data_IF_706998664778
#
_entry.id   IF_706998664778
#
_cell.length_a   1.000
_cell.length_b   1.000
_cell.length_c   1.000
_cell.angle_alpha   90.00
_cell.angle_beta   90.00
_cell.angle_gamma   90.00
#
_symmetry.space_group_name_H-M   'P 1'
#
loop_
_entity.id
_entity.type
_entity.pdbx_description
1 polymer ?
#
# COMPACT_ATOMS: atom_id res chain seq x y z
N UNK A 1 -15.98 15.65 51.77
CA UNK A 1 -16.68 15.63 50.07
C UNK A 1 -15.28 14.75 49.06
N UNK A 2 -15.70 13.54 48.05
CA UNK A 2 -15.23 13.30 47.75
C UNK A 2 -15.19 13.66 45.86
N UNK A 3 -13.83 14.30 45.72
CA UNK A 3 -14.15 14.42 44.57
C UNK A 3 -14.07 13.49 43.01
N UNK A 4 -15.03 12.90 42.07
CA UNK A 4 -14.79 12.09 41.33
C UNK A 4 -14.14 13.10 40.12
N UNK A 5 -12.90 12.25 40.03
CA UNK A 5 -12.29 11.88 39.29
C UNK A 5 -12.76 11.89 37.50
N UNK A 6 -13.34 12.10 37.20
CA UNK A 6 -13.59 12.04 35.68
C UNK A 6 -12.55 11.70 34.34
N UNK A 7 -12.02 10.41 34.77
CA UNK A 7 -11.06 9.79 33.34
C UNK A 7 -11.92 10.27 32.25
N UNK A 8 -11.73 11.27 31.35
CA UNK A 8 -11.97 11.31 29.93
C UNK A 8 -10.80 11.02 29.59
N UNK A 9 -11.39 9.49 28.91
CA UNK A 9 -10.48 8.87 27.67
C UNK A 9 -10.58 9.21 26.44
N UNK A 10 -9.77 10.85 25.70
CA UNK A 10 -10.01 10.61 24.52
C UNK A 10 -9.71 9.46 23.77
N UNK A 11 -10.96 8.86 23.38
CA UNK A 11 -10.71 8.30 22.09
C UNK A 11 -9.79 8.78 20.71
N UNK A 12 -8.69 8.80 20.77
CA UNK A 12 -8.24 9.33 19.31
C UNK A 12 -9.52 8.36 18.43
N UNK A 13 -10.09 8.59 17.39
CA UNK A 13 -10.75 8.48 16.45
C UNK A 13 -9.55 8.39 15.45
N UNK A 14 -8.58 7.39 15.24
CA UNK A 14 -7.28 6.98 14.29
C UNK A 14 -8.63 6.53 13.08
N UNK A 15 -9.35 7.86 12.31
CA UNK A 15 -9.94 7.19 10.81
C UNK A 15 -9.03 5.83 10.34
N UNK A 16 -9.68 4.64 10.56
CA UNK A 16 -9.01 3.66 9.57
C UNK A 16 -9.33 3.82 8.42
N UNK A 17 -8.56 3.42 7.26
CA UNK A 17 -8.94 3.57 5.69
C UNK A 17 -9.79 2.36 6.32
N UNK A 18 -11.01 2.97 4.74
CA UNK A 18 -11.92 2.20 4.43
C UNK A 18 -11.90 2.81 2.94
N UNK A 19 -12.07 1.89 1.81
CA UNK A 19 -12.32 1.72 0.53
C UNK A 19 -13.98 2.22 -0.11
N UNK A 20 -14.17 3.25 0.00
CA UNK A 20 -15.19 3.76 -0.53
C UNK A 20 -15.17 4.76 -1.87
N UNK A 21 -16.05 3.94 -2.53
CA UNK A 21 -16.57 4.95 -3.94
C UNK A 21 -17.08 6.62 -3.40
N UNK A 22 -16.41 7.65 -4.04
CA UNK A 22 -17.66 8.94 -4.24
C UNK A 22 -18.36 9.46 -5.36
N UNK A 23 -18.87 9.93 -5.13
CA UNK A 23 -19.98 10.41 -6.21
C UNK A 23 -19.37 10.49 -7.43
N UNK A 24 -18.15 11.18 -7.55
CA UNK A 24 -17.69 11.31 -9.01
C UNK A 24 -17.00 9.81 -9.43
N UNK A 25 -16.61 9.29 -8.39
CA UNK A 25 -15.53 8.11 -8.81
C UNK A 25 -17.34 7.32 -9.58
N UNK A 26 -18.18 7.30 -8.80
CA UNK A 26 -19.38 6.64 -9.73
C UNK A 26 -19.76 7.10 -10.69
N UNK A 27 -20.17 8.16 -10.77
CA UNK A 27 -20.11 8.79 -12.00
C UNK A 27 -19.46 8.53 -12.86
N UNK A 28 -18.20 8.19 -12.98
CA UNK A 28 -16.84 8.44 -13.98
C UNK A 28 -17.28 6.68 -14.45
N UNK A 29 -17.67 6.02 -13.57
CA UNK A 29 -17.74 4.47 -13.75
C UNK A 29 -18.90 4.03 -14.23
N UNK A 30 -19.79 5.05 -14.16
CA UNK A 30 -20.97 4.73 -14.53
C UNK A 30 -21.20 5.12 -16.32
N UNK A 31 -20.55 6.07 -16.81
CA UNK A 31 -19.72 6.97 -18.00
C UNK A 31 -18.74 6.08 -18.58
N UNK A 32 -18.59 4.92 -17.80
CA UNK A 32 -16.95 4.67 -19.06
C UNK A 32 -17.56 3.44 -19.81
N UNK A 33 -16.99 3.33 -20.78
CA UNK A 33 -17.20 2.22 -21.76
C UNK A 33 -16.60 0.63 -21.70
N UNK A 34 -15.82 0.93 -19.96
CA UNK A 34 -15.35 0.11 -19.32
C UNK A 34 -16.01 -0.67 -18.00
N UNK A 35 -17.38 0.00 -17.91
CA UNK A 35 -17.79 -0.28 -16.52
C UNK A 35 -18.32 -1.65 -16.07
N UNK A 36 -18.36 -2.54 -16.76
CA UNK A 36 -18.60 -4.25 -16.37
C UNK A 36 -17.19 -4.29 -15.57
N UNK A 37 -16.13 -3.90 -16.67
CA UNK A 37 -14.85 -4.76 -16.20
C UNK A 37 -14.53 -3.92 -14.56
N UNK A 38 -14.25 -2.91 -14.59
CA UNK A 38 -14.18 -2.30 -13.18
C UNK A 38 -14.98 -2.38 -12.29
N UNK A 39 -16.73 -2.62 -12.54
CA UNK A 39 -17.19 -3.60 -11.55
C UNK A 39 -17.36 -5.04 -11.54
N UNK A 40 -16.81 -5.73 -11.98
CA UNK A 40 -16.36 -6.79 -11.67
C UNK A 40 -14.55 -6.84 -10.93
N UNK A 41 -14.52 -6.32 -11.47
CA UNK A 41 -12.99 -6.02 -10.47
C UNK A 41 -12.68 -5.57 -9.09
N UNK A 42 -13.52 -4.54 -8.96
CA UNK A 42 -14.00 -3.84 -7.45
C UNK A 42 -15.29 -4.94 -6.65
N UNK A 43 -15.85 -5.61 -7.07
CA UNK A 43 -16.96 -6.88 -6.91
C UNK A 43 -15.45 -7.42 -6.43
N UNK A 44 -14.75 -8.89 -7.20
CA UNK A 44 -13.57 -9.36 -6.94
C UNK A 44 -12.83 -8.74 -5.73
N UNK A 45 -12.38 -7.72 -5.55
CA UNK A 45 -11.97 -7.21 -4.73
C UNK A 45 -12.24 -6.89 -3.36
N UNK A 46 -13.69 -6.73 -2.91
CA UNK A 46 -14.30 -6.82 -2.10
C UNK A 46 -14.89 -8.56 -1.46
N UNK A 47 -14.78 -9.05 -2.07
CA UNK A 47 -15.10 -10.43 -1.86
C UNK A 47 -13.72 -10.93 -1.52
N UNK A 48 -12.91 -10.87 -2.35
CA UNK A 48 -11.73 -11.47 -1.41
C UNK A 48 -11.30 -10.44 -0.21
N UNK A 49 -11.65 -9.25 0.05
CA UNK A 49 -11.27 -9.06 1.12
C UNK A 49 -12.23 -9.66 2.26
N UNK A 50 -13.16 -9.99 2.48
CA UNK A 50 -14.36 -10.64 3.04
C UNK A 50 -13.76 -12.16 3.21
N UNK A 51 -13.44 -13.01 2.27
CA UNK A 51 -13.40 -14.27 2.20
C UNK A 51 -11.74 -14.01 3.22
N UNK A 52 -11.01 -13.17 2.79
CA UNK A 52 -9.94 -13.79 4.18
C UNK A 52 -9.63 -13.21 5.30
N UNK A 53 -10.44 -11.97 5.49
CA UNK A 53 -10.42 -11.84 7.19
C UNK A 53 -10.61 -12.36 8.34
N UNK A 54 -10.53 -13.45 7.90
CA UNK A 54 -10.55 -14.59 9.13
C UNK A 54 -8.93 -15.60 9.03
N UNK A 55 -8.27 -15.58 7.93
CA UNK A 55 -7.28 -16.49 7.77
C UNK A 55 -6.50 -15.83 8.47
N UNK A 56 -5.26 -16.85 8.60
CA UNK A 56 -4.08 -16.44 9.13
C UNK A 56 -3.34 -15.56 8.25
N UNK A 57 -2.12 -14.89 9.01
CA UNK A 57 -1.71 -13.56 8.29
C UNK A 57 -0.91 -14.20 7.40
N UNK A 58 -0.16 -14.95 6.95
CA UNK A 58 0.92 -15.39 6.01
C UNK A 58 -0.32 -15.95 4.63
N UNK A 59 -1.52 -16.24 4.94
CA UNK A 59 -2.43 -15.90 3.79
C UNK A 59 -3.07 -15.23 3.67
N UNK A 60 -3.47 -14.20 4.39
CA UNK A 60 -4.26 -12.73 4.01
C UNK A 60 -2.90 -11.85 2.80
N UNK A 61 -1.38 -12.15 3.86
CA UNK A 61 -0.30 -11.38 2.93
C UNK A 61 -0.25 -12.04 1.17
N UNK A 62 -0.19 -13.57 1.31
CA UNK A 62 -0.61 -13.95 -0.05
C UNK A 62 -1.66 -13.87 -0.90
N UNK A 63 -2.68 -13.48 -0.12
CA UNK A 63 -3.66 -13.51 -1.20
C UNK A 63 -4.29 -11.93 -1.62
N UNK A 64 -3.56 -10.71 -1.07
CA UNK A 64 -3.66 -9.75 -1.05
C UNK A 64 -2.63 -9.53 -2.16
N UNK A 65 -1.05 -10.39 -1.92
CA UNK A 65 -0.37 -10.00 -3.09
C UNK A 65 -0.95 -10.70 -4.66
N UNK A 66 -1.59 -11.71 -4.57
CA UNK A 66 -1.70 -12.70 -5.65
C UNK A 66 -2.76 -11.91 -6.26
N UNK A 67 -3.77 -11.15 -5.14
CA UNK A 67 -5.44 -10.69 -5.83
C UNK A 67 -4.20 -9.15 -6.42
N UNK A 68 -3.55 -8.19 -6.39
CA UNK A 68 -2.93 -6.86 -6.60
C UNK A 68 -2.01 -7.87 -7.82
N UNK A 69 -1.47 -8.46 -8.13
CA UNK A 69 -0.43 -9.48 -9.27
C UNK A 69 -1.42 -9.97 -10.42
N UNK A 70 -2.64 -9.91 -10.44
CA UNK A 70 -3.60 -10.07 -11.93
C UNK A 70 -3.94 -8.90 -12.29
N UNK A 71 -4.07 -7.91 -11.85
CA UNK A 71 -4.12 -6.65 -11.96
C UNK A 71 -2.75 -5.86 -13.61
N UNK A 72 -3.17 -5.07 -14.23
CA UNK A 72 -1.96 -5.69 -15.57
C UNK A 72 -1.31 -4.57 -15.24
N UNK A 73 0.76 -4.76 -14.83
CA UNK A 73 1.28 -3.85 -15.17
C UNK A 73 1.26 -3.06 -16.45
N UNK A 74 1.87 -1.44 -16.18
CA UNK A 74 1.58 -0.82 -17.07
C UNK A 74 2.87 0.72 -16.75
N UNK A 75 3.69 0.95 -17.34
CA UNK A 75 4.18 2.20 -17.07
C UNK A 75 3.76 3.67 -16.98
N UNK A 76 3.87 4.48 -16.60
CA UNK A 76 3.34 5.86 -16.26
C UNK A 76 3.79 6.60 -17.60
N UNK A 77 4.62 5.92 -18.86
CA UNK A 77 4.72 6.47 -20.04
C UNK A 77 3.84 7.02 -21.15
N UNK A 78 2.27 6.99 -20.51
CA UNK A 78 1.68 7.14 -21.25
C UNK A 78 0.36 8.40 -21.28
N UNK A 79 1.03 8.89 -20.13
CA UNK A 79 -0.02 10.66 -19.87
C UNK A 79 1.38 11.62 -19.96
N UNK A 80 0.52 12.86 -20.29
CA UNK A 80 1.74 13.67 -20.71
C UNK A 80 1.45 14.59 -19.25
N UNK A 81 0.91 13.99 -18.03
CA UNK A 81 0.71 14.75 -16.61
C UNK A 81 2.25 13.82 -15.83
N UNK A 82 2.58 14.31 -15.28
CA UNK A 82 3.57 14.17 -14.42
C UNK A 82 4.31 12.37 -14.17
N UNK A 83 5.54 12.03 -14.71
CA UNK A 83 6.47 11.53 -15.10
C UNK A 83 6.49 10.33 -13.62
N UNK A 84 5.55 10.41 -12.53
CA UNK A 84 5.66 9.63 -11.65
C UNK A 84 4.38 9.74 -10.77
N UNK A 85 2.95 9.62 -10.81
CA UNK A 85 2.30 9.55 -10.52
C UNK A 85 1.36 8.65 -9.44
N UNK A 86 1.50 8.79 -7.93
CA UNK A 86 1.37 7.88 -7.36
C UNK A 86 -0.23 7.64 -6.80
N UNK A 87 -0.88 6.17 -7.77
CA UNK A 87 -2.29 6.38 -7.50
C UNK A 87 -2.59 5.83 -6.26
N UNK A 88 -3.89 6.04 -5.88
CA UNK A 88 -4.97 5.82 -4.79
C UNK A 88 -5.33 4.65 -5.21
N UNK A 89 -5.71 3.62 -3.86
CA UNK A 89 -6.05 2.15 -4.37
C UNK A 89 -7.53 2.08 -5.21
N UNK A 90 -8.28 3.66 -5.03
CA UNK A 90 -9.62 3.43 -5.62
C UNK A 90 -8.94 3.65 -7.58
N UNK A 91 -8.36 4.48 -7.24
CA UNK A 91 -7.28 4.82 -8.87
C UNK A 91 -6.98 3.81 -9.48
N UNK A 92 -6.07 3.13 -9.03
CA UNK A 92 -5.75 2.17 -9.29
C UNK A 92 -6.65 0.55 -9.74
N UNK A 93 -7.54 0.43 -8.76
CA UNK A 93 -8.63 -0.44 -8.90
C UNK A 93 -9.48 -0.15 -10.20
N UNK A 94 -10.08 1.43 -9.77
CA UNK A 94 -10.90 1.37 -11.32
C UNK A 94 -9.97 1.68 -12.55
N UNK A 95 -8.42 2.00 -12.78
CA UNK A 95 -8.07 2.17 -13.81
C UNK A 95 -7.86 0.49 -14.44
N UNK A 96 -6.97 -0.26 -13.44
CA UNK A 96 -6.74 -1.68 -14.00
C UNK A 96 -5.71 -1.79 -14.01
N UNK A 97 -4.69 -1.16 -14.35
CA UNK A 97 -3.10 -1.06 -14.43
C UNK A 97 -2.23 0.30 -13.66
N UNK A 98 -0.97 0.07 -13.81
CA UNK A 98 -0.22 0.79 -12.74
C UNK A 98 1.31 0.15 -12.32
N UNK A 99 1.92 0.99 -12.23
CA UNK A 99 3.75 0.46 -11.85
C UNK A 99 3.59 0.09 -10.19
N UNK A 100 5.05 -0.48 -10.52
CA UNK A 100 5.26 -0.95 -8.71
C UNK A 100 4.72 0.40 -7.88
N UNK A 101 4.88 0.95 -7.98
CA UNK A 101 4.40 2.16 -5.96
C UNK A 101 2.65 2.05 -5.86
N UNK A 102 2.02 1.54 -7.16
CA UNK A 102 0.44 1.87 -7.09
C UNK A 102 0.29 0.07 -6.52
N UNK A 103 1.06 -0.68 -6.96
CA UNK A 103 0.29 -1.75 -6.44
C UNK A 103 1.29 -2.40 -5.04
N UNK A 104 2.11 -1.40 -4.60
CA UNK A 104 2.66 -1.56 -3.01
C UNK A 104 1.35 -0.65 -2.20
N UNK A 105 1.44 0.22 -2.77
CA UNK A 105 0.21 1.49 -1.97
C UNK A 105 -1.13 1.02 -1.95
N UNK A 106 -1.49 0.62 -3.44
CA UNK A 106 -3.11 -0.91 -3.06
C UNK A 106 -2.65 -1.83 -1.80
N UNK A 107 -1.44 -2.67 -2.18
CA UNK A 107 -1.19 -3.38 -0.89
C UNK A 107 -1.69 -3.15 0.41
N UNK A 108 -0.89 -2.18 0.69
CA UNK A 108 -0.98 -1.29 2.03
C UNK A 108 -1.86 -0.74 2.69
N UNK A 109 -3.09 -0.14 2.29
CA UNK A 109 -3.93 0.36 2.32
C UNK A 109 -5.11 -0.89 2.40
N UNK A 110 -5.04 -1.73 1.33
CA UNK A 110 -5.87 -2.83 1.43
C UNK A 110 -5.26 -3.80 2.84
N UNK A 111 -4.34 -4.35 3.20
CA UNK A 111 -4.19 -4.99 4.83
C UNK A 111 -4.31 -3.83 5.62
N UNK A 112 -4.30 -2.93 5.65
CA UNK A 112 -4.34 -1.98 7.07
C UNK A 112 -6.32 -1.97 7.10
N UNK A 113 -6.77 -2.06 5.81
CA UNK A 113 -8.50 -2.22 5.77
C UNK A 113 -8.78 -3.60 6.52
N UNK A 114 -8.10 -4.62 6.36
CA UNK A 114 -8.24 -6.17 6.83
C UNK A 114 -7.78 -6.25 7.89
N UNK A 115 -7.07 -5.45 8.98
CA UNK A 115 -6.69 -4.82 10.29
C UNK A 115 -5.37 -5.78 10.27
N UNK A 116 -4.37 -5.56 9.54
CA UNK A 116 -2.80 -5.39 9.68
C UNK A 116 -2.35 -3.75 10.16
N UNK A 117 -2.11 -4.19 11.19
CA UNK A 117 -1.09 -2.33 12.08
C UNK A 117 -0.41 -2.39 10.91
N UNK A 118 -0.47 -0.60 10.96
CA UNK A 118 0.32 0.33 10.01
C UNK A 118 1.85 0.15 10.40
N UNK A 119 2.09 -0.53 12.13
CA UNK A 119 3.14 -0.23 12.28
C UNK A 119 4.35 -1.57 11.80
N UNK A 120 3.57 -2.96 11.52
CA UNK A 120 4.58 -3.58 10.64
C UNK A 120 4.42 -3.56 9.14
N UNK A 121 3.88 -2.59 8.11
CA UNK A 121 4.02 -2.36 7.22
C UNK A 121 5.08 -1.39 6.46
N UNK A 122 6.09 -1.64 6.00
CA UNK A 122 6.84 -0.62 5.26
C UNK A 122 6.91 -0.35 3.20
N UNK A 123 6.49 0.49 2.97
CA UNK A 123 6.68 0.75 1.67
C UNK A 123 8.97 0.55 1.59
N UNK A 124 9.03 -0.31 0.72
CA UNK A 124 10.39 -0.70 0.87
C UNK A 124 10.83 -0.19 -1.10
N UNK A 125 11.96 0.94 -0.72
CA UNK A 125 12.55 1.37 -2.07
C UNK A 125 13.85 0.13 -2.27
N UNK A 126 13.68 -0.57 -3.37
CA UNK A 126 14.80 -1.45 -3.76
C UNK A 126 15.53 -1.16 -4.98
N UNK A 127 16.73 -1.59 -5.58
CA UNK A 127 17.66 -1.56 -6.09
C UNK A 127 17.26 -3.19 -6.82
N UNK A 128 17.16 -3.22 -7.88
CA UNK A 128 17.19 -5.21 -8.38
C UNK A 128 18.35 -5.34 -9.33
N UNK A 129 19.34 -6.59 -8.73
CA UNK A 129 20.68 -6.76 -9.53
C UNK A 129 20.09 -7.00 -10.74
N UNK A 130 20.96 -5.97 -11.67
CA UNK A 130 20.79 -6.14 -13.09
C UNK A 130 19.79 -5.53 -13.82
N UNK A 131 18.93 -4.07 -12.94
CA UNK A 131 18.32 -3.19 -13.70
C UNK A 131 18.68 -1.85 -13.46
N UNK A 132 18.11 -1.04 -14.23
CA UNK A 132 18.93 0.28 -13.76
C UNK A 132 17.94 1.38 -13.11
N UNK A 133 16.60 0.64 -12.78
CA UNK A 133 15.70 1.24 -12.10
C UNK A 133 15.28 1.19 -10.73
N UNK A 134 14.99 1.66 -9.68
CA UNK A 134 14.66 1.07 -8.43
C UNK A 134 13.01 0.59 -8.79
N UNK A 135 13.10 -0.19 -7.75
CA UNK A 135 11.72 -0.66 -7.39
C UNK A 135 10.96 -0.62 -5.90
N UNK A 136 9.64 -0.70 -5.92
CA UNK A 136 9.33 -0.04 -4.90
C UNK A 136 8.02 -1.54 -4.54
N UNK A 137 8.39 -2.14 -3.37
CA UNK A 137 7.45 -3.43 -3.03
C UNK A 137 7.07 -3.11 -1.79
N UNK A 138 6.18 -3.62 -0.94
CA UNK A 138 5.94 -3.63 0.57
C UNK A 138 6.66 -4.81 1.21
N UNK A 139 6.91 -4.31 2.38
CA UNK A 139 7.69 -5.21 3.42
C UNK A 139 6.25 -5.40 4.62
N UNK A 140 6.06 -6.49 5.23
CA UNK A 140 5.64 -6.61 6.34
C UNK A 140 6.49 -7.04 7.47
N UNK A 141 6.79 -6.70 9.02
CA UNK A 141 7.68 -6.63 9.72
C UNK A 141 6.76 -7.25 10.88
N UNK A 142 6.81 -8.45 11.71
CA UNK A 142 6.33 -8.84 12.80
C UNK A 142 6.69 -8.15 13.96
N UNK A 143 8.12 -7.54 14.03
CA UNK A 143 9.30 -6.36 14.16
C UNK A 143 9.55 -5.78 13.83
N UNK A 144 10.73 -4.54 14.32
CA UNK A 144 11.37 -3.98 13.65
C UNK A 144 12.78 -4.46 13.38
N UNK A 145 13.04 -6.14 14.03
CA UNK A 145 14.49 -6.99 13.93
C UNK A 145 13.97 -7.96 13.33
N UNK A 146 12.99 -8.15 12.81
CA UNK A 146 12.20 -9.63 11.82
C UNK A 146 12.78 -9.48 10.19
N UNK A 147 12.47 -10.38 10.01
CA UNK A 147 13.44 -10.17 8.59
C UNK A 147 12.06 -10.46 7.76
N UNK A 148 11.81 -9.00 6.86
CA UNK A 148 10.43 -8.67 6.09
C UNK A 148 10.28 -9.75 5.25
N UNK A 149 8.85 -10.12 5.53
CA UNK A 149 8.00 -10.85 4.22
C UNK A 149 8.02 -9.87 3.49
N UNK A 150 8.55 -9.77 1.75
CA UNK A 150 8.22 -9.22 0.89
C UNK A 150 6.76 -9.65 -0.12
N UNK A 151 6.17 -8.33 -0.18
CA UNK A 151 4.87 -8.66 -1.12
C UNK A 151 5.53 -7.66 -2.22
N UNK A 152 5.44 -8.61 -3.27
CA UNK A 152 5.98 -7.97 -4.64
C UNK A 152 4.78 -7.72 -6.00
N UNK A 153 5.12 -7.01 -6.87
CA UNK A 153 4.16 -7.19 -7.97
C UNK A 153 5.32 -8.23 -8.71
N UNK A 154 6.50 -8.38 -8.84
CA UNK A 154 7.31 -9.10 -10.07
C UNK A 154 7.29 -10.95 -9.24
N UNK A 155 6.35 -11.16 -7.87
CA UNK A 155 6.19 -12.22 -7.90
C UNK A 155 5.34 -12.65 -7.08
N UNK A 156 4.75 -13.70 -7.41
CA UNK A 156 3.44 -14.28 -6.53
C UNK A 156 3.27 -14.65 -5.42
N UNK A 157 4.72 -15.15 -5.25
CA UNK A 157 5.27 -15.74 -3.75
C UNK A 157 5.12 -14.61 -2.42
N UNK A 158 4.79 -14.51 -1.19
CA UNK A 158 5.49 -13.39 -0.34
C UNK A 158 6.65 -14.74 0.61
N UNK A 159 7.54 -13.98 0.16
CA UNK A 159 8.82 -14.98 1.47
C UNK A 159 9.79 -13.92 1.70
N UNK A 160 10.54 -14.43 2.80
CA UNK A 160 11.74 -13.53 3.47
C UNK A 160 12.32 -12.46 2.21
N UNK A 161 12.64 -11.49 3.14
CA UNK A 161 14.04 -10.48 2.04
C UNK A 161 15.11 -11.63 1.99
N UNK A 162 15.37 -12.63 2.54
CA UNK A 162 16.37 -13.64 2.17
C UNK A 162 16.26 -14.18 1.71
N UNK A 163 14.80 -14.46 1.05
CA UNK A 163 15.51 -15.36 -0.48
C UNK A 163 14.84 -14.72 -1.65
N UNK A 164 15.30 -13.39 -1.12
CA UNK A 164 15.27 -12.71 -2.55
C UNK A 164 16.36 -12.01 -3.03
N UNK A 165 17.35 -12.86 -3.17
CA UNK A 165 18.40 -12.21 -3.73
C UNK A 165 18.79 -11.40 -4.47
N UNK A 166 17.97 -11.00 -5.47
CA UNK A 166 17.65 -9.61 -6.39
C UNK A 166 17.43 -8.26 -5.66
N UNK A 167 16.74 -8.25 -4.72
CA UNK A 167 16.40 -7.06 -4.43
C UNK A 167 17.09 -6.87 -3.27
N UNK A 168 17.70 -5.13 -3.09
CA UNK A 168 18.76 -5.00 -2.16
C UNK A 168 18.18 -3.59 -1.77
N UNK A 169 17.34 -3.94 -0.75
CA UNK A 169 16.71 -2.64 -0.01
C UNK A 169 17.72 -1.72 0.57
N UNK A 170 16.73 0.21 0.04
CA UNK A 170 17.89 1.26 0.31
C UNK A 170 17.48 1.41 1.68
N UNK A 171 15.69 2.36 1.77
CA UNK A 171 15.35 2.46 2.80
C UNK A 171 13.82 1.88 2.60
N UNK A 172 13.36 2.25 3.90
CA UNK A 172 11.52 1.79 4.20
C UNK A 172 10.96 3.07 5.04
N UNK A 173 9.93 3.23 4.68
CA UNK A 173 8.91 4.45 5.55
C UNK A 173 7.53 3.70 5.26
N UNK A 174 6.82 4.34 5.99
CA UNK A 174 5.35 4.16 6.42
C UNK A 174 4.91 5.52 7.00
N UNK A 175 3.27 5.97 7.75
CA UNK A 175 2.86 6.97 8.05
C UNK A 175 3.10 7.52 9.21
N UNK A 176 4.30 6.95 10.10
CA UNK A 176 5.12 6.79 10.66
C UNK A 176 6.16 6.98 10.75
N UNK A 177 6.80 6.21 10.33
CA UNK A 177 8.44 5.99 10.36
C UNK A 177 9.35 6.03 8.75
N UNK A 178 10.34 6.59 9.02
CA UNK A 178 11.18 5.87 7.87
C UNK A 178 12.61 5.57 8.34
N UNK A 179 12.97 4.95 7.94
CA UNK A 179 14.59 3.91 8.13
C UNK A 179 15.18 3.04 6.83
N UNK A 180 16.76 4.12 7.21
CA UNK A 180 17.99 3.24 6.26
C UNK A 180 17.98 1.71 6.61
N UNK A 181 17.88 0.76 5.04
CA UNK A 181 17.83 -0.30 5.35
C UNK A 181 19.27 -1.05 4.86
N UNK A 182 19.76 -1.55 5.81
CA UNK A 182 21.53 -2.29 5.22
C UNK A 182 21.57 -3.97 6.15
N UNK A 183 22.24 -4.13 5.37
CA UNK A 183 21.98 -6.06 5.35
C UNK A 183 20.81 -6.66 5.89
N UNK A 184 20.18 -6.19 5.29
CA UNK A 184 18.65 -6.66 5.73
C UNK A 184 17.62 -6.30 6.47
N UNK A 185 18.46 -5.45 7.69
CA UNK A 185 17.75 -4.72 8.88
C UNK A 185 17.46 -3.45 8.76
N UNK A 186 16.57 -2.99 9.37
CA UNK A 186 16.30 -1.73 9.67
C UNK A 186 17.93 -0.98 10.66
N UNK A 187 18.42 -0.26 10.06
CA UNK A 187 19.53 0.90 10.57
C UNK A 187 19.71 1.53 11.32
N UNK A 188 19.24 2.68 10.67
CA UNK A 188 18.80 4.30 11.04
C UNK A 188 17.62 4.69 10.72
N UNK A 189 17.28 5.41 12.08
CA UNK A 189 16.01 6.24 11.04
C UNK A 189 16.12 7.55 10.79
N UNK A 190 15.74 7.65 9.86
CA UNK A 190 15.77 8.92 8.39
C UNK A 190 14.81 9.44 8.19
N UNK A 191 15.10 10.87 7.57
CA UNK A 191 14.00 11.63 7.29
C UNK A 191 14.44 11.57 5.98
N UNK A 192 13.51 11.57 5.29
CA UNK A 192 13.25 11.41 3.77
C UNK A 192 12.52 12.77 3.40
N UNK A 193 13.88 12.99 2.20
CA UNK A 193 13.78 14.41 1.44
C UNK A 193 12.58 14.32 -0.16
N UNK A 194 11.52 14.51 0.12
CA UNK A 194 10.26 14.13 -1.03
C UNK A 194 10.65 15.28 -1.96
N UNK A 195 11.47 15.90 -1.71
CA UNK A 195 11.74 17.04 -2.71
C UNK A 195 10.40 18.15 -2.46
N UNK A 196 10.49 19.29 -3.86
CA UNK A 196 9.27 20.39 -3.66
C UNK A 196 7.92 19.29 -3.97
N UNK A 197 7.43 18.25 -4.31
CA UNK A 197 6.52 17.47 -4.55
C UNK A 197 5.84 16.57 -3.89
N UNK A 198 6.39 16.96 -2.32
CA UNK A 198 5.92 15.75 -1.65
C UNK A 198 5.03 14.69 -1.61
N UNK A 199 5.05 14.02 -2.99
CA UNK A 199 4.21 12.58 -3.82
C UNK A 199 3.15 11.99 -2.65
N UNK A 200 4.05 11.93 -1.12
CA UNK A 200 3.64 10.98 -0.05
C UNK A 200 2.26 11.47 0.39
N UNK A 201 3.05 12.72 1.30
CA UNK A 201 1.48 13.78 1.24
C UNK A 201 0.74 14.11 0.67
N UNK A 202 0.30 14.05 -0.67
CA UNK A 202 -0.30 14.14 -1.74
C UNK A 202 -1.09 12.86 -1.71
N UNK A 203 -0.39 11.38 -1.55
CA UNK A 203 -1.20 10.55 -1.51
C UNK A 203 -2.26 10.40 -0.51
N UNK A 204 -1.25 10.81 0.92
CA UNK A 204 -2.00 10.68 1.92
C UNK A 204 -3.51 11.54 1.86
N UNK A 205 -3.54 12.66 1.53
CA UNK A 205 -4.40 13.39 1.10
C UNK A 205 -5.48 13.11 0.51
N UNK A 206 -5.05 12.34 -0.71
CA UNK A 206 -6.36 11.89 -1.59
C UNK A 206 -6.86 10.93 -1.03
N UNK A 207 -6.29 10.10 -0.23
CA UNK A 207 -6.58 8.60 0.24
C UNK A 207 -7.53 8.73 1.67
N UNK A 208 -6.84 10.21 2.39
CA UNK A 208 -7.35 10.13 3.69
C UNK A 208 -9.33 11.22 3.37
N UNK A 209 -8.57 12.10 2.33
CA UNK A 209 -9.75 13.42 2.23
C UNK A 209 -11.11 12.93 2.10
N UNK A 210 -11.92 12.77 3.31
CA UNK A 210 -13.42 12.15 3.26
C UNK A 210 -13.89 13.06 2.11
N UNK A 211 -14.52 12.61 1.23
CA UNK A 211 -15.34 12.70 0.58
C UNK A 211 -16.18 13.96 0.60
N UNK A 212 -15.02 15.33 -0.17
CA UNK A 212 -15.74 16.71 -0.33
C UNK A 212 -16.71 16.65 -2.06
#
# INVERSE_FOLDING_TARGET
>A
MKQLIILIFLFNFMYAYEFKLNEKEISYINNSSKKTFILNRLKKYENMKTEIKDYELIRKLSHVNSFMNKIFPAHDISTKASIDYWATPKEFLIQGHGDCEDYAITKYFTLLEIGIPKEKLYFAVVDVKGERSSHMVLFYLENKKSTPLVLDNLSSKVIPLTQREKLIPRFAFNEIDSYKFTNQKFTEKVKINWGEENKWEKLLNRVYSLNE
#
